data_IF_222504086150
#
_entry.id   IF_222504086150
#
_cell.length_a   1.000
_cell.length_b   1.000
_cell.length_c   1.000
_cell.angle_alpha   90.00
_cell.angle_beta   90.00
_cell.angle_gamma   90.00
#
_symmetry.space_group_name_H-M   'P 1'
#
loop_
_entity.id
_entity.type
_entity.pdbx_description
1 polymer ?
#
# COMPACT_ATOMS: atom_id res chain seq x y z
N UNK A 1 5.92 29.06 27.94
CA UNK A 1 6.65 28.35 26.93
C UNK A 1 7.41 29.32 25.95
N UNK A 2 8.50 29.24 25.44
CA UNK A 2 9.51 29.73 24.67
C UNK A 2 9.04 28.77 23.18
N UNK A 3 8.75 29.11 22.03
CA UNK A 3 8.36 28.31 20.81
C UNK A 3 9.75 28.55 19.66
N UNK A 4 11.03 28.11 20.30
CA UNK A 4 12.44 28.80 19.47
C UNK A 4 12.45 27.69 18.09
N UNK A 5 11.32 26.94 17.62
CA UNK A 5 11.22 26.10 16.15
C UNK A 5 9.81 26.58 15.48
N UNK A 6 9.23 26.51 14.57
CA UNK A 6 8.47 26.53 14.16
C UNK A 6 8.08 25.75 12.74
N UNK A 7 7.17 25.69 12.53
CA UNK A 7 7.00 25.34 10.69
C UNK A 7 5.98 25.84 10.12
N UNK A 8 6.14 26.18 8.55
CA UNK A 8 5.00 26.87 7.93
C UNK A 8 4.60 25.49 7.12
N UNK A 9 2.95 25.32 6.82
CA UNK A 9 2.67 25.18 5.82
C UNK A 9 1.90 26.08 4.62
N UNK A 10 2.13 25.67 3.46
CA UNK A 10 1.92 26.88 2.18
C UNK A 10 0.26 25.98 1.50
N UNK A 11 -0.94 26.27 1.22
CA UNK A 11 -1.74 25.69 0.75
C UNK A 11 -1.24 26.52 -1.05
N UNK A 12 -1.60 25.70 -1.79
CA UNK A 12 -1.13 25.59 -3.28
C UNK A 12 -2.58 26.51 -3.81
N UNK A 13 -3.55 26.28 -3.19
CA UNK A 13 -4.73 26.98 -4.26
C UNK A 13 -5.21 28.37 -4.14
N UNK A 14 -4.84 29.31 -4.57
CA UNK A 14 -5.35 31.01 -5.23
C UNK A 14 -6.93 30.74 -4.12
N UNK A 15 -7.16 32.00 -3.30
CA UNK A 15 -8.44 32.51 -2.47
C UNK A 15 -9.51 31.17 -2.18
N UNK A 16 -7.99 29.70 -1.66
CA UNK A 16 -9.32 28.58 -0.93
C UNK A 16 -9.42 28.88 0.37
N UNK A 17 -8.15 30.09 1.21
CA UNK A 17 -8.04 30.24 2.64
C UNK A 17 -7.66 29.16 3.49
N UNK A 18 -6.85 28.40 2.85
CA UNK A 18 -6.13 27.28 3.46
C UNK A 18 -5.74 27.91 4.85
N UNK A 19 -5.94 26.76 5.91
CA UNK A 19 -5.88 27.67 7.07
C UNK A 19 -7.11 28.33 7.98
N UNK A 20 -7.97 28.69 7.18
CA UNK A 20 -8.97 29.41 7.87
C UNK A 20 -9.88 28.21 8.93
N UNK A 21 -9.55 27.54 9.24
CA UNK A 21 -9.81 26.25 10.45
C UNK A 21 -8.69 25.42 10.51
N UNK A 22 -8.65 25.00 11.86
CA UNK A 22 -7.63 23.93 12.02
C UNK A 22 -8.17 23.08 13.50
N UNK A 23 -8.37 21.98 13.14
CA UNK A 23 -8.76 20.95 14.29
C UNK A 23 -7.28 20.06 14.95
N UNK A 24 -6.80 19.58 16.01
CA UNK A 24 -6.21 18.71 16.57
C UNK A 24 -7.06 17.34 16.28
N UNK A 25 -6.72 16.20 16.08
CA UNK A 25 -7.18 15.16 15.66
C UNK A 25 -6.83 13.85 16.46
N UNK A 26 -5.47 14.28 17.58
CA UNK A 26 -5.42 13.26 17.88
C UNK A 26 -4.38 12.31 16.95
N UNK A 27 -3.51 11.18 17.23
CA UNK A 27 -3.41 10.29 16.01
C UNK A 27 -4.19 9.33 15.34
N UNK A 28 -4.49 9.75 14.44
CA UNK A 28 -5.33 8.97 13.08
C UNK A 28 -5.22 7.86 12.67
N UNK A 29 -3.21 7.14 12.22
CA UNK A 29 -2.92 6.50 11.16
C UNK A 29 -2.23 5.38 12.71
N UNK A 30 -2.38 6.06 13.96
CA UNK A 30 -1.70 4.89 15.12
C UNK A 30 -0.51 4.95 15.26
N UNK A 31 0.13 6.07 14.51
CA UNK A 31 1.80 5.48 14.18
C UNK A 31 2.62 6.04 16.04
N UNK A 32 1.91 7.05 16.84
CA UNK A 32 2.75 7.38 17.70
C UNK A 32 2.84 9.16 17.76
N UNK A 33 2.40 9.76 16.79
CA UNK A 33 2.21 10.81 16.61
C UNK A 33 0.77 11.30 16.12
N UNK A 34 0.88 12.55 16.74
CA UNK A 34 -0.32 12.91 16.76
C UNK A 34 -0.57 14.32 15.82
N UNK A 35 -1.81 13.78 14.75
CA UNK A 35 -2.34 14.63 13.44
C UNK A 35 -3.03 15.74 14.02
N UNK A 36 -3.41 16.56 12.76
CA UNK A 36 -4.40 17.53 12.74
C UNK A 36 -4.73 17.67 11.40
N UNK A 37 -6.15 18.24 11.01
CA UNK A 37 -6.62 18.33 9.88
C UNK A 37 -6.53 20.62 9.89
N UNK A 38 -6.82 21.05 8.17
CA UNK A 38 -6.88 21.99 8.00
C UNK A 38 -7.99 22.60 7.30
N UNK A 39 -8.25 23.16 6.90
CA UNK A 39 -9.73 23.92 6.24
C UNK A 39 -9.22 24.55 5.49
N UNK A 40 -9.44 24.11 4.05
CA UNK A 40 -9.39 25.54 3.00
C UNK A 40 -11.14 25.41 2.31
N UNK A 41 -12.03 26.56 2.83
CA UNK A 41 -13.59 26.05 2.43
C UNK A 41 -13.49 26.65 1.35
N UNK A 42 -12.78 27.39 0.06
CA UNK A 42 -12.94 28.07 -1.14
C UNK A 42 -12.05 26.75 -2.10
N UNK A 43 -11.42 25.95 -1.52
CA UNK A 43 -10.77 24.90 -2.39
C UNK A 43 -11.47 24.02 -3.30
N UNK A 44 -10.94 23.41 -4.22
CA UNK A 44 -11.81 22.31 -4.60
C UNK A 44 -12.49 22.62 -6.21
N UNK A 45 -13.17 21.51 -6.95
CA UNK A 45 -13.78 22.80 -7.66
C UNK A 45 -14.94 23.02 -7.08
N UNK A 46 -15.71 24.39 -7.97
CA UNK A 46 -16.30 25.52 -7.48
C UNK A 46 -16.12 26.13 -6.78
N UNK A 47 -15.17 26.20 -6.32
CA UNK A 47 -14.88 26.66 -4.24
C UNK A 47 -15.21 26.03 -3.25
N UNK A 48 -16.25 24.93 -3.79
CA UNK A 48 -17.18 24.23 -2.90
C UNK A 48 -16.48 23.62 -1.12
N UNK A 49 -14.78 23.54 -1.78
CA UNK A 49 -13.91 23.85 -0.15
C UNK A 49 -13.53 22.08 -0.07
N UNK A 50 -12.45 22.23 0.61
CA UNK A 50 -11.61 21.13 1.25
C UNK A 50 -10.85 20.92 1.93
N UNK A 51 -10.92 19.24 2.69
CA UNK A 51 -9.88 19.29 4.20
C UNK A 51 -8.65 18.76 3.73
N UNK A 52 -7.81 19.09 4.44
CA UNK A 52 -6.57 18.57 4.27
C UNK A 52 -6.38 17.90 5.62
N UNK A 53 -5.56 16.77 5.13
CA UNK A 53 -5.18 15.62 6.24
C UNK A 53 -3.28 15.61 6.55
N UNK A 54 -2.82 15.45 8.04
CA UNK A 54 -1.43 16.23 7.82
C UNK A 54 -0.89 15.16 9.37
N UNK A 55 -0.47 14.15 8.53
CA UNK A 55 0.03 13.29 10.06
C UNK A 55 1.23 14.07 10.25
N UNK A 56 1.61 13.77 11.44
CA UNK A 56 2.59 14.29 13.03
C UNK A 56 4.07 12.91 12.38
N UNK A 57 4.86 13.36 12.70
CA UNK A 57 5.95 12.54 12.31
C UNK A 57 6.99 12.29 13.77
N UNK A 58 8.54 11.64 13.18
CA UNK A 58 9.33 11.88 14.67
C UNK A 58 9.82 13.34 14.28
N UNK A 59 10.11 13.59 13.48
CA UNK A 59 10.63 15.08 12.91
C UNK A 59 10.02 16.29 12.76
N UNK A 60 9.02 16.52 12.84
CA UNK A 60 7.94 17.73 13.12
C UNK A 60 6.81 16.91 12.21
N UNK A 61 5.73 17.92 11.23
CA UNK A 61 5.31 17.71 10.73
C UNK A 61 5.54 17.24 9.01
N UNK A 62 4.89 16.03 8.30
CA UNK A 62 4.66 15.89 7.05
C UNK A 62 4.22 17.49 6.37
N UNK A 63 5.35 17.66 5.37
CA UNK A 63 4.77 19.01 4.23
C UNK A 63 3.69 18.66 3.17
N UNK A 64 3.13 17.46 2.88
CA UNK A 64 2.74 17.25 2.22
C UNK A 64 1.30 16.72 3.12
N UNK A 65 0.17 16.94 2.65
CA UNK A 65 -1.18 16.57 3.17
C UNK A 65 -1.03 14.54 2.75
N UNK A 66 -1.31 13.96 3.70
CA UNK A 66 -1.90 12.93 3.59
C UNK A 66 -2.50 12.30 2.73
N UNK A 67 -3.56 13.46 2.77
CA UNK A 67 -5.44 13.16 2.47
C UNK A 67 -5.90 14.49 1.96
N UNK A 68 -6.66 14.68 0.67
CA UNK A 68 -7.19 15.68 0.33
C UNK A 68 -8.90 15.13 0.58
N UNK A 69 -9.42 15.80 1.10
CA UNK A 69 -11.26 15.55 1.15
C UNK A 69 -12.01 16.64 0.13
N UNK A 70 -12.15 16.59 -0.85
CA UNK A 70 -12.98 17.70 -1.38
C UNK A 70 -14.63 17.86 -1.39
N UNK A 71 -15.12 18.48 -1.04
CA UNK A 71 -16.73 18.31 -0.90
C UNK A 71 -17.35 17.99 -2.03
N UNK A 72 -16.91 17.74 -2.92
CA UNK A 72 -17.86 17.12 -4.01
C UNK A 72 -17.35 15.63 -4.17
N UNK A 73 -16.23 14.92 -3.41
CA UNK A 73 -16.43 13.40 -3.24
C UNK A 73 -17.20 13.24 -2.56
N UNK A 74 -17.01 13.90 -1.55
CA UNK A 74 -18.71 13.83 -0.10
C UNK A 74 -20.01 13.68 -0.45
N UNK A 75 -20.33 14.94 -1.26
CA UNK A 75 -21.56 15.45 -1.48
C UNK A 75 -21.09 16.68 -2.17
N UNK A 76 -21.75 16.71 -3.89
CA UNK A 76 -22.21 17.70 -4.58
C UNK A 76 -22.62 19.06 -3.96
N UNK A 77 -23.52 18.55 -3.00
CA UNK A 77 -24.04 19.88 -2.44
C UNK A 77 -23.34 20.86 -1.60
N UNK A 78 -22.73 20.54 -0.90
CA UNK A 78 -21.58 20.80 0.07
C UNK A 78 -20.97 22.08 -0.58
N UNK A 79 -21.17 22.99 0.32
CA UNK A 79 -20.71 24.74 -0.07
C UNK A 79 -19.71 24.73 1.78
N UNK A 80 -18.74 25.85 1.38
CA UNK A 80 -17.53 26.22 2.37
C UNK A 80 -17.40 24.86 3.51
N UNK A 81 -17.42 23.74 2.54
CA UNK A 81 -16.87 22.80 3.88
C UNK A 81 -15.55 22.79 3.90
N UNK A 82 -15.24 22.13 5.48
CA UNK A 82 -13.97 22.73 6.12
C UNK A 82 -13.98 24.10 6.84
N UNK A 83 -15.09 24.39 6.92
CA UNK A 83 -14.99 26.08 7.42
C UNK A 83 -15.13 25.84 8.94
N UNK A 84 -15.65 25.32 9.47
CA UNK A 84 -14.89 24.56 10.84
C UNK A 84 -14.76 22.87 11.11
N UNK A 85 -13.78 22.96 11.66
CA UNK A 85 -13.43 21.08 11.98
C UNK A 85 -13.60 20.87 13.24
N UNK A 86 -13.81 19.74 13.90
CA UNK A 86 -13.69 18.92 15.16
C UNK A 86 -12.96 18.00 14.83
N UNK A 87 -11.83 17.55 15.84
CA UNK A 87 -11.85 16.02 15.90
C UNK A 87 -10.75 15.46 17.37
N UNK A 88 -10.01 14.34 16.84
CA UNK A 88 -9.57 13.88 18.33
C UNK A 88 -10.82 12.95 19.23
N UNK A 89 -11.59 12.84 18.70
CA UNK A 89 -12.83 11.60 19.79
C UNK A 89 -12.78 10.13 18.48
N UNK A 90 -13.42 9.23 19.37
CA UNK A 90 -13.57 7.93 18.49
C UNK A 90 -15.19 8.01 18.82
N UNK A 91 -15.54 8.36 17.77
CA UNK A 91 -17.49 7.97 17.85
C UNK A 91 -17.88 6.45 17.71
N UNK A 92 -17.32 5.89 16.95
CA UNK A 92 -17.87 4.34 16.69
C UNK A 92 -17.38 3.61 17.47
N UNK A 93 -16.17 3.55 18.22
CA UNK A 93 -15.69 3.06 19.15
C UNK A 93 -14.62 2.10 18.62
N UNK A 94 -14.07 2.15 16.91
CA UNK A 94 -13.09 1.29 16.71
C UNK A 94 -11.69 1.84 17.12
N UNK A 95 -11.31 2.35 17.78
CA UNK A 95 -10.01 2.84 18.69
C UNK A 95 -8.95 3.82 17.90
N UNK A 96 -9.92 4.62 16.62
CA UNK A 96 -9.45 5.47 15.95
C UNK A 96 -9.80 6.99 16.24
N UNK A 97 -9.25 8.08 15.92
CA UNK A 97 -10.26 9.18 16.69
C UNK A 97 -11.01 9.51 15.07
N UNK A 98 -11.87 10.06 15.44
CA UNK A 98 -12.72 10.67 13.85
C UNK A 98 -12.79 12.26 14.17
N UNK A 99 -13.13 12.90 12.85
CA UNK A 99 -13.31 13.89 12.43
C UNK A 99 -14.53 14.41 12.02
N UNK A 100 -15.23 15.69 12.22
CA UNK A 100 -16.09 16.28 11.82
C UNK A 100 -15.77 17.69 11.32
N UNK A 101 -16.71 17.82 9.97
CA UNK A 101 -16.43 18.94 9.10
C UNK A 101 -17.72 20.04 8.82
N UNK A 102 -17.87 21.38 9.25
CA UNK A 102 -18.80 21.77 9.08
C UNK A 102 -18.81 22.32 7.71
N UNK A 103 -20.13 22.45 6.77
CA UNK A 103 -20.25 23.18 5.53
C UNK A 103 -21.12 24.27 5.53
N UNK A 104 -21.20 25.24 6.20
CA UNK A 104 -22.64 25.83 6.58
C UNK A 104 -23.36 27.01 5.73
N UNK A 105 -22.70 26.94 4.78
CA UNK A 105 -23.71 27.64 3.41
C UNK A 105 -24.28 26.47 2.42
N UNK A 106 -23.98 25.40 2.65
CA UNK A 106 -25.06 24.36 2.76
C UNK A 106 -26.12 23.96 3.56
N UNK A 107 -25.58 24.42 4.84
CA UNK A 107 -26.09 23.72 6.11
C UNK A 107 -26.02 22.70 6.62
N UNK A 108 -24.99 21.99 5.84
CA UNK A 108 -24.26 20.77 6.57
C UNK A 108 -23.19 20.61 7.49
N UNK A 109 -23.35 19.80 8.45
CA UNK A 109 -22.14 19.08 9.18
C UNK A 109 -22.15 17.39 8.83
N UNK A 110 -20.73 17.15 8.60
CA UNK A 110 -20.52 16.01 7.71
C UNK A 110 -19.52 15.10 9.40
N UNK A 111 -19.43 13.84 9.58
CA UNK A 111 -18.28 12.97 10.37
C UNK A 111 -18.01 12.11 9.51
N UNK A 112 -16.51 12.58 9.36
CA UNK A 112 -15.53 11.67 8.73
C UNK A 112 -15.16 9.93 9.59
N UNK A 113 -15.30 8.80 10.03
CA UNK A 113 -14.99 7.73 10.89
C UNK A 113 -13.66 7.26 10.06
N UNK A 114 -12.44 6.97 11.04
CA UNK A 114 -11.47 6.58 10.68
C UNK A 114 -11.07 5.16 10.44
N UNK A 115 -10.75 4.71 9.48
CA UNK A 115 -10.44 3.50 9.29
C UNK A 115 -9.60 3.00 9.89
N UNK A 116 -9.64 1.80 10.25
CA UNK A 116 -8.38 0.83 10.97
C UNK A 116 -7.07 0.68 10.08
N UNK A 117 -6.05 0.86 10.36
CA UNK A 117 -4.81 0.98 9.82
C UNK A 117 -3.74 -0.47 10.33
N UNK A 118 -3.75 -1.32 8.91
CA UNK A 118 -2.68 -2.41 9.10
C UNK A 118 -1.56 -2.25 8.69
N UNK A 119 -0.46 -3.21 9.15
CA UNK A 119 0.73 -2.72 9.05
C UNK A 119 1.27 -4.23 8.58
N UNK A 120 1.65 -3.93 7.03
CA UNK A 120 2.21 -5.56 6.90
C UNK A 120 3.94 -5.32 6.71
N UNK A 121 4.75 -6.61 7.57
CA UNK A 121 6.05 -6.43 7.64
C UNK A 121 6.73 -7.98 6.86
N UNK A 122 7.40 -8.34 6.38
CA UNK A 122 7.68 -9.94 5.98
C UNK A 122 9.10 -9.44 5.08
N UNK A 123 9.51 -10.16 4.16
CA UNK A 123 11.38 -10.53 3.34
C UNK A 123 11.05 -11.28 2.83
N UNK A 124 10.93 -10.88 1.20
CA UNK A 124 11.64 -11.73 0.39
C UNK A 124 12.85 -12.31 -0.14
N UNK A 125 13.37 -13.23 0.16
CA UNK A 125 14.45 -13.88 0.00
C UNK A 125 14.44 -15.09 -1.29
N UNK A 126 16.33 -15.13 -1.37
CA UNK A 126 16.57 -16.18 -1.93
C UNK A 126 17.50 -17.18 -1.19
N UNK A 127 17.07 -18.41 -1.72
CA UNK A 127 18.02 -19.56 -1.02
C UNK A 127 19.58 -19.67 -1.28
N UNK A 128 19.77 -19.15 -2.33
CA UNK A 128 21.10 -19.26 -2.71
C UNK A 128 21.57 -17.49 -2.66
N UNK A 129 21.04 -16.63 -3.19
CA UNK A 129 21.38 -15.31 -3.87
C UNK A 129 22.29 -15.40 -5.04
N UNK A 130 22.35 -16.60 -5.28
CA UNK A 130 23.16 -16.65 -6.98
C UNK A 130 22.34 -17.78 -7.86
N UNK A 131 21.95 -17.75 -9.11
CA UNK A 131 22.03 -18.84 -10.06
C UNK A 131 23.00 -19.43 -10.91
N UNK A 132 23.67 -20.49 -10.66
CA UNK A 132 24.19 -21.16 -11.20
C UNK A 132 23.79 -22.06 -12.87
N UNK A 133 24.09 -20.99 -13.61
CA UNK A 133 23.53 -21.49 -15.05
C UNK A 133 23.78 -22.46 -15.67
N UNK A 134 24.75 -23.37 -14.96
CA UNK A 134 25.57 -25.11 -15.39
C UNK A 134 24.74 -25.90 -14.78
N UNK A 135 24.17 -25.15 -13.43
CA UNK A 135 23.41 -26.13 -12.71
C UNK A 135 22.05 -26.75 -13.25
N UNK A 136 21.28 -27.39 -13.80
CA UNK A 136 20.20 -27.42 -14.98
C UNK A 136 19.81 -28.40 -13.87
N UNK A 137 18.84 -28.07 -12.95
CA UNK A 137 18.51 -29.21 -11.77
C UNK A 137 16.87 -28.93 -11.95
N UNK A 138 16.23 -27.98 -12.78
CA UNK A 138 14.89 -27.77 -13.16
C UNK A 138 14.25 -28.53 -13.81
N UNK A 139 13.21 -29.32 -13.98
CA UNK A 139 12.59 -30.19 -15.07
C UNK A 139 11.06 -28.82 -15.46
N UNK A 140 11.89 -28.18 -16.68
CA UNK A 140 10.13 -27.43 -17.25
C UNK A 140 9.91 -28.05 -18.55
N UNK A 141 9.18 -26.59 -18.97
CA UNK A 141 8.19 -27.15 -20.22
C UNK A 141 9.43 -27.31 -21.72
N UNK A 142 10.02 -26.65 -21.47
CA UNK A 142 11.12 -26.22 -21.94
C UNK A 142 12.55 -27.20 -22.08
N UNK A 143 12.66 -28.15 -21.24
CA UNK A 143 13.93 -28.88 -20.98
C UNK A 143 14.50 -28.28 -19.18
N UNK A 144 15.58 -29.31 -18.97
CA UNK A 144 16.15 -29.03 -18.06
C UNK A 144 17.05 -27.84 -17.90
N UNK A 145 16.80 -26.41 -16.87
CA UNK A 145 17.13 -25.42 -16.81
C UNK A 145 17.59 -24.99 -15.30
N UNK A 146 18.32 -24.20 -15.39
CA UNK A 146 18.97 -23.23 -14.33
C UNK A 146 17.91 -22.71 -13.21
N UNK A 147 17.86 -23.25 -11.88
CA UNK A 147 16.67 -22.39 -11.25
C UNK A 147 17.41 -21.78 -9.75
N UNK A 148 16.39 -21.61 -9.26
CA UNK A 148 16.41 -20.42 -8.10
C UNK A 148 15.13 -20.47 -6.83
N UNK A 149 14.93 -20.95 -5.80
CA UNK A 149 14.54 -21.07 -4.65
C UNK A 149 13.97 -19.68 -4.20
N UNK A 150 13.15 -18.85 -3.86
CA UNK A 150 12.57 -17.48 -3.47
C UNK A 150 11.50 -18.49 -2.36
N UNK A 151 11.83 -17.20 -1.07
CA UNK A 151 11.17 -17.54 0.18
C UNK A 151 10.40 -16.31 0.40
N UNK A 152 8.69 -15.79 0.46
CA UNK A 152 8.47 -15.38 0.72
C UNK A 152 8.19 -14.98 2.30
N UNK A 153 8.24 -14.41 3.21
CA UNK A 153 7.53 -14.02 4.66
C UNK A 153 7.24 -13.23 4.48
N UNK A 154 5.96 -13.18 5.33
CA UNK A 154 4.94 -11.73 5.28
C UNK A 154 3.78 -11.76 6.86
N UNK A 155 4.00 -11.01 7.60
CA UNK A 155 2.75 -11.21 8.76
C UNK A 155 1.96 -9.90 8.78
N UNK A 156 0.88 -9.88 8.94
CA UNK A 156 0.19 -8.46 9.20
C UNK A 156 0.02 -8.29 10.95
N UNK A 157 0.05 -6.77 11.12
CA UNK A 157 -0.58 -6.14 12.19
C UNK A 157 -1.83 -5.01 12.13
N UNK A 158 -2.32 -4.88 13.40
CA UNK A 158 -3.45 -4.25 13.54
C UNK A 158 -3.55 -3.61 14.47
N UNK A 159 -4.07 -1.98 14.86
CA UNK A 159 -4.47 -1.84 15.85
C UNK A 159 -6.05 -1.55 15.92
N UNK A 160 -6.93 -1.49 16.96
CA UNK A 160 -8.20 -0.97 17.16
C UNK A 160 -9.26 -2.45 16.75
N UNK A 161 -10.11 -2.19 15.85
CA UNK A 161 -10.99 -2.83 15.59
C UNK A 161 -10.30 -3.47 13.73
N UNK A 162 -9.33 -3.60 13.73
CA UNK A 162 -8.54 -4.22 12.69
C UNK A 162 -9.09 -5.79 12.44
N UNK A 163 -9.59 -6.35 11.06
CA UNK A 163 -10.17 -7.74 11.19
C UNK A 163 -9.03 -8.61 11.69
N UNK A 164 -9.83 -9.65 12.08
CA UNK A 164 -9.06 -10.79 12.33
C UNK A 164 -7.94 -11.80 11.62
N UNK A 165 -8.54 -11.72 9.98
CA UNK A 165 -8.06 -12.64 8.94
C UNK A 165 -8.57 -10.83 7.88
N UNK A 166 -7.49 -11.18 6.48
CA UNK A 166 -7.61 -10.25 5.67
C UNK A 166 -7.21 -11.15 4.46
N UNK A 167 -7.41 -10.79 3.26
CA UNK A 167 -6.70 -11.55 2.18
C UNK A 167 -5.60 -10.28 1.08
N UNK A 168 -5.06 -10.52 1.27
CA UNK A 168 -4.04 -9.66 0.12
C UNK A 168 -3.89 -10.00 -0.93
N UNK A 169 -3.66 -8.67 -1.61
CA UNK A 169 -3.10 -9.34 -3.45
C UNK A 169 -1.88 -9.10 -3.81
N UNK A 170 -0.98 -10.22 -3.62
CA UNK A 170 0.36 -10.25 -4.57
C UNK A 170 0.53 -9.81 -6.04
N UNK A 171 1.10 -8.99 -6.34
CA UNK A 171 1.87 -9.04 -7.35
C UNK A 171 3.14 -9.27 -7.64
N UNK A 172 3.70 -10.62 -8.15
CA UNK A 172 5.20 -10.85 -8.30
C UNK A 172 5.48 -10.46 -9.83
N UNK A 173 6.68 -9.94 -9.79
CA UNK A 173 7.33 -9.43 -10.79
C UNK A 173 9.05 -10.03 -10.87
N UNK A 174 9.00 -10.51 -12.08
CA UNK A 174 10.45 -11.59 -11.80
C UNK A 174 11.22 -10.36 -13.26
N UNK A 175 12.49 -9.95 -12.55
CA UNK A 175 13.24 -9.17 -13.50
C UNK A 175 13.00 -7.89 -13.87
N UNK A 176 12.26 -7.45 -12.25
CA UNK A 176 11.41 -6.12 -12.62
C UNK A 176 11.71 -4.74 -13.18
N UNK A 177 13.18 -4.28 -13.34
CA UNK A 177 14.29 -3.36 -13.87
C UNK A 177 14.34 -3.76 -15.63
N UNK A 178 14.21 -4.88 -15.80
CA UNK A 178 14.00 -4.74 -17.32
C UNK A 178 12.68 -5.10 -17.86
N UNK A 179 12.37 -4.06 -18.93
CA UNK A 179 10.68 -4.04 -19.62
C UNK A 179 10.63 -4.71 -20.89
N UNK A 180 11.54 -5.41 -21.47
CA UNK A 180 11.65 -5.74 -22.95
C UNK A 180 11.53 -7.64 -23.11
N UNK A 181 12.64 -8.21 -22.92
CA UNK A 181 13.06 -9.30 -22.41
C UNK A 181 13.26 -9.87 -21.10
N UNK A 182 12.37 -10.28 -20.38
CA UNK A 182 12.37 -10.89 -18.87
C UNK A 182 13.63 -12.30 -19.19
N UNK A 183 14.77 -12.24 -18.00
CA UNK A 183 15.43 -12.98 -17.77
C UNK A 183 14.91 -14.66 -17.14
N UNK A 184 14.25 -13.98 -16.37
CA UNK A 184 13.67 -15.06 -15.45
C UNK A 184 12.66 -15.35 -15.52
N UNK A 185 11.70 -16.44 -15.39
CA UNK A 185 10.73 -17.03 -15.26
C UNK A 185 9.97 -17.91 -14.00
N UNK A 186 8.92 -17.95 -13.59
CA UNK A 186 7.86 -18.99 -13.02
C UNK A 186 7.86 -20.24 -13.88
N UNK A 187 7.86 -21.33 -12.90
CA UNK A 187 7.77 -22.93 -13.72
C UNK A 187 5.92 -22.87 -13.63
N UNK A 188 5.27 -22.74 -14.71
CA UNK A 188 3.90 -23.17 -15.26
C UNK A 188 3.53 -23.99 -13.85
N UNK A 189 3.79 -25.69 -14.33
CA UNK A 189 3.10 -26.29 -13.44
C UNK A 189 3.01 -26.02 -11.95
N UNK A 190 4.41 -25.53 -11.11
CA UNK A 190 4.01 -25.35 -9.58
C UNK A 190 3.34 -23.86 -9.84
N UNK A 191 2.92 -22.76 -10.38
CA UNK A 191 1.49 -22.19 -10.65
C UNK A 191 -0.06 -23.03 -10.25
N UNK A 192 0.10 -23.91 -11.30
CA UNK A 192 -0.79 -24.41 -11.61
C UNK A 192 -1.57 -25.24 -10.02
N UNK A 193 -0.32 -25.81 -9.50
CA UNK A 193 -0.29 -26.52 -8.14
C UNK A 193 -0.73 -25.52 -6.42
N UNK A 194 -0.33 -23.94 -7.05
CA UNK A 194 -0.56 -23.62 -6.00
C UNK A 194 -2.61 -22.40 -5.80
N UNK A 195 -2.41 -22.29 -4.70
CA UNK A 195 -4.27 -21.64 -4.67
C UNK A 195 -4.53 -20.27 -5.27
N UNK A 196 -5.25 -19.95 -5.55
CA UNK A 196 -5.56 -18.80 -5.73
C UNK A 196 -4.49 -17.69 -6.55
N UNK A 197 -3.79 -18.04 -7.63
CA UNK A 197 -2.27 -17.79 -8.15
C UNK A 197 -3.13 -18.05 -9.71
N UNK A 198 -2.66 -16.83 -10.26
CA UNK A 198 -2.69 -16.53 -11.82
C UNK A 198 -1.94 -15.87 -12.49
N UNK A 199 -1.29 -16.33 -13.97
CA UNK A 199 -0.37 -15.55 -14.50
C UNK A 199 -1.13 -14.29 -14.92
N UNK A 200 -0.34 -12.63 -14.48
CA UNK A 200 -0.97 -11.59 -14.91
C UNK A 200 -1.19 -11.09 -16.09
N UNK A 201 -2.26 -9.89 -16.79
CA UNK A 201 -2.31 -10.24 -18.22
C UNK A 201 -1.41 -8.96 -19.05
N UNK A 202 -0.17 -8.42 -18.01
CA UNK A 202 1.37 -8.22 -18.60
C UNK A 202 2.57 -8.71 -18.67
N UNK A 203 2.08 -10.36 -17.96
CA UNK A 203 3.52 -11.26 -18.27
C UNK A 203 3.77 -11.35 -19.88
N UNK A 204 4.83 -11.20 -20.04
CA UNK A 204 5.71 -11.14 -21.39
C UNK A 204 5.87 -12.28 -22.15
N UNK A 205 4.77 -13.37 -21.52
CA UNK A 205 4.62 -14.54 -22.47
C UNK A 205 3.20 -15.52 -21.66
N UNK A 206 2.73 -16.13 -21.65
CA UNK A 206 1.73 -16.97 -20.92
C UNK A 206 2.38 -18.50 -20.88
N UNK A 207 3.27 -18.72 -21.65
CA UNK A 207 4.33 -20.32 -20.97
C UNK A 207 5.34 -19.77 -20.54
N UNK A 208 5.51 -18.85 -20.60
CA UNK A 208 7.17 -18.60 -19.93
C UNK A 208 6.40 -17.54 -18.74
N UNK A 209 5.64 -17.62 -17.82
CA UNK A 209 5.45 -15.87 -17.03
C UNK A 209 6.25 -15.55 -16.30
N UNK A 210 6.67 -14.57 -16.32
CA UNK A 210 7.62 -13.68 -15.92
C UNK A 210 6.51 -12.35 -14.29
N UNK A 211 5.15 -12.25 -14.43
CA UNK A 211 4.25 -11.60 -13.60
C UNK A 211 3.29 -12.61 -13.39
N UNK A 212 3.04 -12.94 -12.14
CA UNK A 212 1.91 -13.33 -11.46
C UNK A 212 1.35 -12.46 -10.71
N UNK A 213 -0.04 -13.03 -10.28
CA UNK A 213 -1.01 -12.41 -9.46
C UNK A 213 -1.80 -13.65 -8.22
N UNK A 214 -1.51 -13.09 -7.22
CA UNK A 214 -1.52 -13.91 -6.18
C UNK A 214 -2.39 -13.63 -5.37
N UNK A 215 -3.64 -14.36 -4.50
CA UNK A 215 -4.63 -13.78 -3.58
C UNK A 215 -3.91 -14.71 -2.19
N UNK A 216 -3.64 -13.80 -1.35
CA UNK A 216 -2.73 -15.04 -0.05
C UNK A 216 -3.96 -14.39 1.18
N UNK A 217 -4.14 -15.39 1.85
CA UNK A 217 -5.11 -15.12 3.04
C UNK A 217 -4.12 -15.11 4.42
N UNK A 218 -4.14 -14.32 5.34
CA UNK A 218 -3.27 -13.63 6.46
C UNK A 218 -4.45 -13.99 7.66
N UNK A 219 -3.91 -14.40 9.12
CA UNK A 219 -4.60 -13.74 10.16
C UNK A 219 -3.56 -13.14 10.67
N UNK A 220 -4.15 -12.38 11.99
CA UNK A 220 -3.52 -11.42 12.29
C UNK A 220 -2.60 -12.08 13.47
N UNK A 221 -1.45 -11.12 13.58
CA UNK A 221 0.19 -11.73 14.26
C UNK A 221 0.31 -12.99 13.82
N UNK A 222 -0.08 -13.53 13.10
CA UNK A 222 0.85 -15.38 12.75
C UNK A 222 1.45 -14.46 10.79
N UNK A 223 2.67 -15.31 10.93
CA UNK A 223 3.87 -15.21 9.86
C UNK A 223 3.37 -16.49 8.75
N UNK A 224 3.11 -15.80 7.88
CA UNK A 224 2.66 -16.69 6.53
C UNK A 224 4.01 -16.77 5.97
N UNK A 225 4.46 -17.84 5.34
CA UNK A 225 5.51 -17.98 4.51
C UNK A 225 5.43 -19.51 3.31
N UNK A 226 5.62 -18.50 2.17
CA UNK A 226 5.62 -19.01 0.66
C UNK A 226 7.06 -19.42 0.06
N UNK A 227 7.34 -20.37 -0.64
CA UNK A 227 8.33 -20.77 -1.39
C UNK A 227 7.54 -20.54 -3.12
N UNK A 228 8.74 -20.08 -3.99
CA UNK A 228 8.24 -19.80 -5.41
C UNK A 228 9.80 -20.69 -6.33
N UNK A 229 9.39 -21.22 -7.38
CA UNK A 229 10.62 -21.51 -8.01
C UNK A 229 10.26 -20.99 -9.28
N UNK A 230 11.73 -20.55 -9.24
CA UNK A 230 12.40 -19.70 -11.04
C UNK A 230 13.16 -20.28 -11.29
N UNK A 231 13.32 -20.27 -12.76
CA UNK A 231 13.86 -20.76 -13.45
C UNK A 231 14.32 -19.34 -14.31
N UNK A 232 15.82 -19.68 -15.29
CA UNK A 232 16.25 -18.90 -15.86
C UNK A 232 16.45 -19.48 -17.39
N UNK A 233 16.14 -18.83 -18.82
CA UNK A 233 16.65 -19.99 -19.81
C UNK A 233 18.26 -19.91 -20.29
N UNK A 234 18.82 -20.36 -20.93
CA UNK A 234 20.42 -20.52 -21.82
C UNK A 234 20.58 -19.52 -22.45
N UNK A 235 19.35 -19.21 -23.29
CA UNK A 235 19.34 -17.83 -23.96
C UNK A 235 19.54 -16.83 -23.94
N UNK A 236 19.25 -16.26 -22.83
CA UNK A 236 19.68 -14.85 -21.97
C UNK A 236 21.17 -15.12 -22.68
N UNK A 237 21.75 -13.04 -22.55
CA UNK A 237 22.73 -12.36 -23.31
C UNK A 237 23.26 -11.40 -22.08
N UNK A 238 21.93 -11.17 -21.03
CA UNK A 238 22.85 -10.11 -19.96
C UNK A 238 22.75 -11.33 -18.47
N UNK A 239 24.36 -11.63 -18.40
CA UNK A 239 24.79 -12.19 -17.26
C UNK A 239 25.74 -11.33 -16.39
N UNK A 240 25.77 -9.79 -16.49
CA UNK A 240 26.42 -9.68 -15.46
C UNK A 240 25.55 -8.77 -14.49
N UNK A 241 24.37 -8.08 -14.91
CA UNK A 241 23.19 -7.73 -14.13
C UNK A 241 22.32 -8.28 -13.14
N UNK A 242 22.63 -8.27 -11.93
CA UNK A 242 21.57 -8.74 -11.05
C UNK A 242 19.59 -9.15 -11.49
N UNK A 243 18.72 -10.45 -11.58
CA UNK A 243 17.47 -10.44 -11.62
C UNK A 243 16.96 -9.54 -10.51
N UNK A 244 16.65 -8.49 -10.78
CA UNK A 244 15.72 -7.61 -9.77
C UNK A 244 14.20 -8.65 -9.21
N UNK A 245 13.67 -8.96 -8.02
CA UNK A 245 12.47 -9.75 -8.09
C UNK A 245 11.57 -8.66 -7.21
N UNK A 246 10.70 -8.44 -7.32
CA UNK A 246 9.82 -7.36 -6.53
C UNK A 246 8.22 -8.50 -6.50
N UNK A 247 7.51 -8.04 -5.15
CA UNK A 247 6.99 -8.67 -4.92
C UNK A 247 5.63 -7.31 -4.39
N UNK A 248 4.91 -6.84 -5.12
CA UNK A 248 4.43 -5.44 -4.13
C UNK A 248 2.58 -6.64 -3.76
N UNK A 249 2.13 -5.87 -2.47
CA UNK A 249 0.79 -6.47 -2.08
C UNK A 249 -0.03 -5.08 -1.92
N UNK A 250 -1.36 -5.68 -2.13
CA UNK A 250 -2.73 -4.41 -2.28
C UNK A 250 -3.55 -5.35 -1.52
N UNK A 251 -4.40 -4.47 -0.84
CA UNK A 251 -5.72 -4.40 0.03
C UNK A 251 -6.84 -4.05 -0.71
N UNK A 252 -7.52 -5.01 -1.32
CA UNK A 252 -8.86 -4.56 -2.25
C UNK A 252 -10.09 -4.56 -1.58
N UNK A 253 -10.35 -3.38 -1.69
CA UNK A 253 -11.80 -2.59 -0.56
C UNK A 253 -12.78 -3.07 -1.00
N UNK A 254 -13.93 -3.46 -0.50
CA UNK A 254 -15.37 -3.86 -1.39
C UNK A 254 -16.03 -2.38 -1.69
N UNK A 255 -16.72 -2.05 -2.35
CA UNK A 255 -17.08 -0.81 -3.09
C UNK A 255 -18.41 0.20 -1.67
N UNK A 256 -18.43 -0.89 -0.40
CA UNK A 256 -19.26 0.09 0.23
C UNK A 256 -17.92 0.54 1.62
N UNK A 257 -16.76 0.15 0.94
CA UNK A 257 -15.56 0.41 2.64
C UNK A 257 -16.34 -0.60 3.69
N UNK A 258 -16.62 -1.13 4.00
CA UNK A 258 -17.47 -2.24 5.02
C UNK A 258 -17.92 -3.76 4.77
N UNK A 259 -17.10 -4.28 5.77
CA UNK A 259 -16.97 -5.70 5.84
C UNK A 259 -18.70 -6.06 6.59
N UNK A 260 -18.42 -7.44 6.05
CA UNK A 260 -19.91 -8.17 6.39
C UNK A 260 -20.44 -8.01 7.88
N UNK A 261 -19.27 -8.02 8.55
CA UNK A 261 -20.02 -7.78 10.20
C UNK A 261 -19.85 -6.11 10.41
N UNK A 262 -20.17 -5.80 9.38
CA UNK A 262 -20.87 -3.80 9.79
C UNK A 262 -19.46 -2.71 10.50
N UNK A 263 -18.51 -3.78 10.30
CA UNK A 263 -17.11 -2.57 10.69
C UNK A 263 -16.57 -2.07 9.39
N UNK A 264 -15.85 -0.53 9.47
CA UNK A 264 -15.02 -0.60 8.18
C UNK A 264 -13.87 -1.36 7.63
N UNK A 265 -14.05 -0.97 6.33
CA UNK A 265 -12.35 -1.94 6.34
C UNK A 265 -11.09 -1.57 6.41
N UNK A 266 -9.81 -1.83 6.66
CA UNK A 266 -9.09 -1.38 7.08
C UNK A 266 -8.03 -0.49 5.60
N UNK A 267 -7.64 0.21 5.78
CA UNK A 267 -6.46 1.01 5.07
C UNK A 267 -4.99 0.10 5.23
N UNK A 268 -4.65 0.34 4.16
CA UNK A 268 -2.90 -0.61 4.40
C UNK A 268 -1.81 0.68 4.90
N UNK A 269 -1.20 0.57 5.72
CA UNK A 269 -0.02 1.31 6.61
C UNK A 269 0.71 2.19 5.43
N UNK A 270 0.80 3.29 4.76
CA UNK A 270 2.02 3.47 3.86
C UNK A 270 3.13 4.43 4.30
N UNK A 271 3.01 4.30 5.60
CA UNK A 271 4.37 4.69 6.35
C UNK A 271 5.76 3.72 6.40
N UNK A 272 5.19 2.61 5.85
CA UNK A 272 6.06 1.34 5.17
C UNK A 272 6.20 0.91 3.70
N UNK A 273 6.97 -0.07 2.98
CA UNK A 273 6.85 -0.22 1.77
C UNK A 273 5.83 -1.11 1.35
N UNK A 274 5.11 -0.86 0.11
CA UNK A 274 4.23 -1.86 0.16
C UNK A 274 4.76 -3.04 -0.99
N UNK A 275 6.15 -3.15 -1.40
CA UNK A 275 6.90 -3.96 -1.84
C UNK A 275 7.85 -4.69 -1.40
N UNK A 276 8.32 -6.24 -1.43
CA UNK A 276 9.10 -6.77 -1.07
C UNK A 276 10.07 -6.80 -2.55
N UNK A 277 11.66 -6.98 -2.51
CA UNK A 277 12.84 -6.67 -3.14
C UNK A 277 13.85 -7.68 -2.42
N UNK A 278 14.34 -8.70 -3.71
CA UNK A 278 15.22 -9.41 -3.54
C UNK A 278 16.49 -9.56 -4.99
N UNK A 279 17.18 -9.05 -4.86
CA UNK A 279 18.39 -9.17 -6.00
C UNK A 279 19.05 -10.69 -6.28
N UNK A 280 19.10 -11.42 -7.12
CA UNK A 280 19.29 -12.51 -7.32
C UNK A 280 20.83 -12.10 -8.70
N UNK A 281 21.87 -12.97 -8.24
CA UNK A 281 23.11 -12.65 -9.21
C UNK A 281 23.33 -14.20 -10.04
N UNK A 282 24.28 -13.72 -11.04
CA UNK A 282 24.43 -15.51 -11.78
C UNK A 282 25.69 -15.57 -10.91
N UNK A 283 25.88 -16.63 -11.04
CA UNK A 283 27.19 -17.41 -10.43
C UNK A 283 27.90 -17.63 -12.00
N UNK A 284 29.05 -16.66 -12.38
CA UNK A 284 29.86 -17.44 -13.17
C UNK A 284 31.18 -17.95 -12.79
N UNK A 285 31.46 -19.11 -13.03
CA UNK A 285 32.84 -19.62 -12.94
C UNK A 285 33.77 -19.50 -14.26
#
# INVERSE_FOLDING_TARGET
HDFPKWESLLGHTEWSRFGYSIAATGDLNQDGYNDFIVGAPYDGDDHRGAVYVYHGAKNGVRKEPTQKIEARKVNADLKAFGFSLAGGKDIDKNQYPDIAVGAYQSAHAVVFKTKPVVTVTGSLTSAKNSINLEDKTCSTEFGMMACEHMKLCMQYEGKGQSPPDIDLKLLFQLDSKKTITPRAFFRRRDLNSKRNTKVHKKAASRDQPDIIEQIMHFRKGHEYCETYNIYVPDTIRDKLNPIHIMANYSYEERTSGVSTSGHLEPALDTTVPLSFEVEVKYQIH
#
